data_IF_902177366804
#
_entry.id   IF_902177366804
#
_cell.length_a   1.000
_cell.length_b   1.000
_cell.length_c   1.000
_cell.angle_alpha   90.00
_cell.angle_beta   90.00
_cell.angle_gamma   90.00
#
_symmetry.space_group_name_H-M   'P 1'
#
loop_
_entity.id
_entity.type
_entity.pdbx_description
1 polymer ?
#
# COMPACT_ATOMS: atom_id res chain seq x y z
N UNK A 1 4.94 -18.56 10.79
CA UNK A 1 4.56 -18.48 9.59
C UNK A 1 2.75 -18.34 9.66
N UNK A 2 2.41 -17.41 9.49
CA UNK A 2 1.15 -17.31 9.82
C UNK A 2 0.22 -16.98 8.52
N UNK A 3 -0.17 -17.59 8.12
CA UNK A 3 -0.90 -17.49 6.30
C UNK A 3 -2.53 -17.36 6.51
N UNK A 4 -2.44 -16.41 6.90
CA UNK A 4 -3.81 -15.49 7.18
C UNK A 4 -4.44 -14.32 6.76
N UNK A 5 -3.19 -13.97 5.87
CA UNK A 5 -3.70 -12.54 5.28
C UNK A 5 -4.00 -12.48 4.11
N UNK A 6 -4.81 -11.98 3.27
CA UNK A 6 -5.59 -11.48 1.97
C UNK A 6 -4.52 -11.75 0.41
N UNK A 7 -4.63 -12.94 0.05
CA UNK A 7 -3.48 -12.79 -1.19
C UNK A 7 -4.07 -12.22 -2.43
N UNK A 8 -2.81 -10.61 -2.45
CA UNK A 8 -3.23 -9.77 -3.62
C UNK A 8 -2.49 -10.03 -5.14
N UNK A 9 -3.19 -10.18 -6.10
CA UNK A 9 -3.04 -10.30 -7.16
C UNK A 9 -3.26 -8.84 -8.27
N UNK A 10 -1.90 -9.23 -9.18
CA UNK A 10 -2.30 -7.86 -10.06
C UNK A 10 -1.44 -7.91 -11.86
N UNK A 11 -1.98 -7.57 -12.53
CA UNK A 11 -0.52 -8.10 -13.70
C UNK A 11 0.61 -7.06 -13.51
N UNK A 12 1.94 -7.30 -13.16
CA UNK A 12 2.78 -6.90 -12.86
C UNK A 12 3.69 -6.20 -14.06
N UNK A 13 4.09 -4.73 -13.74
CA UNK A 13 4.87 -4.22 -14.93
C UNK A 13 6.23 -4.80 -15.98
N UNK A 14 6.83 -5.46 -14.23
CA UNK A 14 7.94 -6.31 -14.74
C UNK A 14 8.03 -7.39 -15.43
N UNK A 15 7.09 -8.26 -15.29
CA UNK A 15 6.76 -9.51 -15.47
C UNK A 15 5.96 -9.77 -16.85
N UNK A 16 5.03 -8.57 -17.05
CA UNK A 16 4.20 -8.65 -18.59
C UNK A 16 2.56 -9.65 -17.95
N UNK A 17 2.61 -10.09 -16.83
CA UNK A 17 1.47 -11.12 -16.48
C UNK A 17 1.22 -11.31 -15.48
N UNK A 18 0.10 -11.80 -14.77
CA UNK A 18 -0.21 -11.81 -13.56
C UNK A 18 0.14 -12.36 -12.49
N UNK A 19 1.05 -11.60 -11.45
CA UNK A 19 1.55 -12.36 -10.20
C UNK A 19 1.39 -11.86 -9.00
N UNK A 20 1.34 -12.63 -8.16
CA UNK A 20 0.78 -12.31 -6.55
C UNK A 20 1.91 -10.97 -6.45
N UNK A 21 1.38 -10.02 -5.22
CA UNK A 21 1.86 -8.88 -4.83
C UNK A 21 1.67 -9.36 -3.47
N UNK A 22 3.51 -8.76 -2.76
CA UNK A 22 2.87 -8.59 -1.45
C UNK A 22 3.07 -7.69 -0.22
N UNK A 23 2.90 -7.30 0.30
CA UNK A 23 2.64 -6.04 1.21
C UNK A 23 4.04 -6.49 2.00
N UNK A 24 4.11 -4.60 1.50
CA UNK A 24 6.31 -4.80 1.91
C UNK A 24 6.10 -4.33 3.68
N UNK A 25 5.13 -3.98 4.03
CA UNK A 25 5.30 -2.96 5.11
C UNK A 25 6.11 -1.75 5.09
N UNK A 26 5.97 -1.22 4.00
CA UNK A 26 6.53 0.15 4.02
C UNK A 26 5.60 1.62 3.24
N UNK A 27 5.62 2.69 3.20
CA UNK A 27 4.53 3.80 2.71
C UNK A 27 5.25 4.48 1.96
N UNK A 28 5.14 5.03 0.79
CA UNK A 28 5.59 6.34 0.74
C UNK A 28 5.41 7.44 0.82
N UNK A 29 5.24 8.53 1.06
CA UNK A 29 4.72 9.82 1.48
C UNK A 29 5.84 10.57 0.54
N UNK A 30 4.75 11.33 0.39
CA UNK A 30 5.30 12.41 -0.57
C UNK A 30 4.52 14.03 -0.04
N UNK A 31 5.39 15.00 0.17
CA UNK A 31 4.68 16.16 0.36
C UNK A 31 5.20 16.99 -1.17
N UNK A 32 4.06 17.39 -1.96
CA UNK A 32 4.21 18.70 -2.38
C UNK A 32 3.47 20.01 -2.65
N UNK A 33 4.00 20.97 -1.99
CA UNK A 33 3.32 22.38 -1.30
C UNK A 33 2.72 21.77 -0.11
N UNK A 34 1.67 22.53 0.12
CA UNK A 34 0.73 22.06 1.14
C UNK A 34 -0.24 20.41 1.11
N UNK A 35 0.13 19.82 0.20
CA UNK A 35 -0.36 18.77 -0.14
C UNK A 35 0.35 17.50 -0.10
N UNK A 36 -0.19 16.20 0.58
CA UNK A 36 0.63 15.06 1.06
C UNK A 36 -0.52 14.20 0.18
N UNK A 37 0.73 12.89 -0.67
CA UNK A 37 0.32 11.61 -1.19
C UNK A 37 0.59 10.73 -0.43
N UNK A 38 0.06 9.98 -0.15
CA UNK A 38 0.68 8.42 0.98
C UNK A 38 0.01 7.28 0.40
N UNK A 39 1.37 6.63 -0.45
CA UNK A 39 0.95 5.03 -1.07
C UNK A 39 1.46 3.96 -0.03
N UNK A 40 0.51 3.00 0.05
CA UNK A 40 1.14 1.24 0.56
C UNK A 40 1.74 0.89 -0.50
N UNK A 41 3.31 0.60 -0.44
CA UNK A 41 3.83 -0.09 -1.19
C UNK A 41 3.73 -1.72 -1.17
N UNK A 42 3.57 -2.29 -2.71
CA UNK A 42 3.30 -3.40 -2.61
C UNK A 42 4.63 -4.32 -3.71
N UNK A 43 5.00 -5.21 -3.54
CA UNK A 43 6.18 -5.86 -4.34
C UNK A 43 5.76 -6.75 -4.82
N UNK A 44 6.27 -7.02 -6.05
CA UNK A 44 5.62 -8.35 -7.06
C UNK A 44 6.49 -9.52 -6.84
N UNK A 45 6.29 -10.93 -5.89
CA UNK A 45 6.66 -11.89 -5.09
C UNK A 45 8.06 -12.10 -5.98
N UNK A 46 7.80 -12.31 -7.79
CA UNK A 46 8.86 -12.83 -8.49
C UNK A 46 9.69 -11.61 -8.78
N UNK A 47 9.14 -10.62 -9.20
CA UNK A 47 10.39 -9.61 -9.50
C UNK A 47 10.86 -8.89 -8.98
N UNK A 48 9.98 -8.44 -7.55
CA UNK A 48 10.16 -6.93 -7.05
C UNK A 48 10.09 -5.85 -7.61
N UNK A 49 9.13 -5.53 -8.65
CA UNK A 49 8.83 -3.97 -9.11
C UNK A 49 7.55 -4.00 -8.10
N UNK A 50 7.35 -2.72 -8.07
CA UNK A 50 6.57 -2.07 -6.98
C UNK A 50 5.15 -1.61 -7.45
N UNK A 51 4.03 -1.92 -7.04
CA UNK A 51 2.99 -1.29 -6.78
C UNK A 51 2.41 -0.58 -5.95
N UNK A 52 2.08 0.65 -5.94
CA UNK A 52 1.80 2.08 -5.16
C UNK A 52 0.15 1.78 -4.95
N UNK A 53 -0.13 1.00 -3.86
CA UNK A 53 -1.59 1.65 -3.35
C UNK A 53 -1.98 2.85 -2.88
N UNK A 54 -2.70 3.77 -3.38
CA UNK A 54 -3.23 4.90 -3.04
C UNK A 54 -4.06 4.52 -1.39
N UNK A 55 -3.46 5.62 -0.30
CA UNK A 55 -4.16 5.43 1.18
C UNK A 55 -4.95 6.88 0.71
N UNK A 56 -3.92 7.91 0.80
CA UNK A 56 -4.41 9.32 0.25
C UNK A 56 -3.87 10.22 -0.74
N UNK A 57 -4.52 10.38 -1.62
CA UNK A 57 -4.21 11.57 -2.84
C UNK A 57 -4.68 12.71 -2.43
N UNK A 58 -3.39 13.71 -2.47
CA UNK A 58 -3.70 15.20 -2.57
C UNK A 58 -4.12 16.03 -1.76
N UNK A 59 -4.11 14.99 0.03
CA UNK A 59 -4.54 15.79 1.22
C UNK A 59 -4.09 16.54 1.74
N UNK A 60 -4.42 17.71 2.49
CA UNK A 60 -4.37 18.38 3.42
C UNK A 60 -3.78 17.98 4.39
N UNK A 61 -2.57 18.28 4.63
CA UNK A 61 -1.25 17.84 5.82
C UNK A 61 -2.85 17.64 7.23
N UNK A 62 -3.58 18.72 7.52
CA UNK A 62 -4.21 18.92 9.01
C UNK A 62 -5.61 18.10 8.60
N UNK A 63 -5.44 17.26 7.47
CA UNK A 63 -7.35 16.60 7.73
C UNK A 63 -6.56 15.39 7.39
N UNK A 64 -5.01 14.82 7.57
CA UNK A 64 -4.87 13.56 7.93
C UNK A 64 -4.07 13.59 9.66
N UNK A 65 -5.07 12.31 10.67
CA UNK A 65 -4.67 12.13 11.68
C UNK A 65 -3.28 12.35 11.78
N UNK A 66 -2.62 13.44 13.07
CA UNK A 66 -1.34 13.18 13.41
C UNK A 66 -0.45 12.11 13.68
N UNK A 67 -1.30 11.32 14.28
CA UNK A 67 -0.79 9.68 14.54
C UNK A 67 -0.86 8.88 13.87
N UNK A 68 -1.90 9.17 12.81
CA UNK A 68 -1.27 8.09 11.47
C UNK A 68 -0.55 8.61 10.72
N UNK A 69 -0.55 9.61 10.54
CA UNK A 69 1.07 10.03 9.75
C UNK A 69 1.89 10.01 10.31
N UNK A 70 2.90 9.71 11.52
CA UNK A 70 3.58 9.39 11.85
C UNK A 70 3.99 7.96 11.32
N UNK A 71 3.26 7.09 12.09
CA UNK A 71 2.75 5.86 11.50
C UNK A 71 3.55 5.40 9.71
N UNK A 72 2.94 6.19 9.02
CA UNK A 72 3.23 5.99 7.93
C UNK A 72 4.58 6.78 7.94
N UNK A 73 5.61 7.39 8.28
CA UNK A 73 6.50 7.89 8.37
C UNK A 73 7.80 6.65 8.76
N UNK A 74 7.00 6.44 9.91
CA UNK A 74 7.83 5.20 10.42
C UNK A 74 7.61 3.76 10.00
N UNK A 75 6.87 3.37 8.78
CA UNK A 75 6.79 2.69 8.30
C UNK A 75 6.48 1.25 9.29
N UNK A 76 5.49 1.71 10.45
CA UNK A 76 4.80 0.76 10.62
C UNK A 76 3.68 -0.41 10.15
N UNK A 77 4.70 -1.39 10.52
CA UNK A 77 3.93 -2.48 10.00
C UNK A 77 2.54 -3.29 10.54
N UNK A 78 2.22 -2.70 11.51
CA UNK A 78 0.71 -2.99 12.03
C UNK A 78 -0.18 -2.09 11.29
N UNK A 79 -0.17 -0.86 10.50
CA UNK A 79 -0.88 -0.15 10.35
C UNK A 79 -1.05 -0.87 8.93
N UNK A 80 0.38 -1.34 7.96
CA UNK A 80 0.69 -1.73 6.94
C UNK A 80 0.08 -2.88 6.77
N UNK A 81 -0.48 -3.87 7.58
CA UNK A 81 -1.26 -4.90 7.42
C UNK A 81 -2.74 -4.66 7.43
N UNK A 82 -2.89 -3.71 8.56
CA UNK A 82 -4.36 -2.96 8.61
C UNK A 82 -5.13 -2.79 7.43
N UNK A 83 -3.89 -1.86 6.59
CA UNK A 83 -4.53 -1.78 5.53
C UNK A 83 -4.37 -3.08 4.56
N UNK A 84 -3.65 -3.94 4.39
CA UNK A 84 -3.72 -5.17 3.53
C UNK A 84 -4.52 -5.84 4.26
N UNK A 85 -5.27 -6.00 5.04
CA UNK A 85 -6.10 -6.73 5.10
C UNK A 85 -7.86 -5.97 5.08
N UNK A 86 -7.56 -5.14 4.82
CA UNK A 86 -8.74 -3.86 4.26
C UNK A 86 -9.52 -4.29 2.98
N UNK A 87 -9.94 -4.92 2.55
CA UNK A 87 -10.43 -5.26 1.33
C UNK A 87 -11.65 -4.16 0.46
N UNK A 88 -11.99 -3.64 0.83
CA UNK A 88 -12.80 -1.92 0.69
C UNK A 88 -11.18 -1.31 0.31
N UNK A 89 -9.72 -0.91 0.91
CA UNK A 89 -8.84 -0.83 0.71
C UNK A 89 -8.10 -1.09 -0.99
N UNK A 90 -8.32 -2.57 -0.77
CA UNK A 90 -7.86 -3.41 -1.79
C UNK A 90 -8.40 -3.08 -3.23
N UNK A 91 -9.98 -3.09 -3.34
CA UNK A 91 -11.09 -2.90 -3.91
C UNK A 91 -10.89 -1.80 -4.99
N UNK A 92 -10.98 -0.69 -3.94
CA UNK A 92 -10.20 0.66 -4.53
C UNK A 92 -9.38 1.27 -5.31
N UNK A 93 -8.51 -0.02 -4.65
CA UNK A 93 -7.02 0.09 -5.54
C UNK A 93 -6.95 -0.79 -6.84
N UNK A 94 -7.89 -1.53 -6.83
CA UNK A 94 -8.28 -2.56 -8.41
C UNK A 94 -7.84 -3.66 -8.41
N UNK A 95 -7.17 -4.50 -6.97
CA UNK A 95 -6.37 -5.47 -6.29
C UNK A 95 -7.66 -6.77 -6.42
N UNK A 96 -6.80 -7.74 -6.98
CA UNK A 96 -7.23 -8.97 -7.70
C UNK A 96 -7.04 -9.30 -6.23
N UNK A 97 -7.95 -10.32 -5.25
CA UNK A 97 -7.39 -11.08 -3.99
C UNK A 97 -8.37 -12.26 -4.33
N UNK A 98 -7.72 -13.07 -3.14
CA UNK A 98 -8.43 -14.78 -2.94
C UNK A 98 -7.81 -14.90 -0.97
#
# INVERSE_FOLDING_TARGET
>A
MNDSGIRVFRRCGGCGKKQEFVNSGRFRVNANGNRIDVWLIYRCAKCKHSWNLTIYERKKPGKIPAEEYELFLENDEELALKYGNDMGFLKRNNAEFK
#
